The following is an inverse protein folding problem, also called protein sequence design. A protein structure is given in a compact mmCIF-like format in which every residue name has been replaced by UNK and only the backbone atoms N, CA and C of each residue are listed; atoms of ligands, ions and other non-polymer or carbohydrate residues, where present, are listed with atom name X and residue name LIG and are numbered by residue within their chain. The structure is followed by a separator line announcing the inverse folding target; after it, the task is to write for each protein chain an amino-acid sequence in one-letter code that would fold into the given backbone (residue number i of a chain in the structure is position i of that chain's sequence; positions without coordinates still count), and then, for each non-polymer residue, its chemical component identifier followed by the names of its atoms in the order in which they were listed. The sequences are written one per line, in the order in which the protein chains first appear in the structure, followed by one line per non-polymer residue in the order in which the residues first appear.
data_IF_360080901229
#
_entry.id   IF_360080901229
#
_cell.length_a   1.000
_cell.length_b   1.000
_cell.length_c   1.000
_cell.angle_alpha   90.00
_cell.angle_beta   90.00
_cell.angle_gamma   90.00
#
_symmetry.space_group_name_H-M   'P 1'
#
loop_
_entity.id
_entity.type
_entity.pdbx_description
1 polymer ?
#
# COMPACT_ATOMS: atom_id res chain seq x y z
N UNK A 1 6.55 7.17 15.26
CA UNK A 1 5.36 6.30 16.05
C UNK A 1 5.28 5.34 15.84
N UNK A 2 4.94 4.68 14.92
CA UNK A 2 5.29 3.14 14.42
C UNK A 2 6.53 3.10 14.74
N UNK A 3 7.31 3.16 14.34
CA UNK A 3 8.69 2.59 14.52
C UNK A 3 9.88 2.80 15.67
N UNK A 4 8.86 3.78 17.01
CA UNK A 4 9.23 3.55 18.08
C UNK A 4 8.45 2.46 18.74
N UNK A 5 7.10 2.09 18.76
CA UNK A 5 6.71 1.41 18.97
C UNK A 5 7.04 -0.35 19.15
N UNK A 6 7.44 -0.13 17.62
CA UNK A 6 7.99 -1.17 16.85
C UNK A 6 9.51 -1.60 17.53
N UNK A 7 10.40 -0.46 18.62
CA UNK A 7 11.26 -0.36 18.56
C UNK A 7 12.31 -0.48 17.51
N UNK A 8 11.76 -0.41 16.10
CA UNK A 8 12.89 -0.15 15.44
C UNK A 8 13.15 1.03 15.25
N UNK A 9 14.19 2.00 14.76
CA UNK A 9 15.08 2.80 14.18
C UNK A 9 15.33 3.12 12.57
N UNK A 10 14.24 3.82 12.03
CA UNK A 10 15.14 4.18 10.59
C UNK A 10 16.21 5.02 10.10
N UNK A 11 17.02 5.41 9.18
CA UNK A 11 17.43 6.10 8.70
C UNK A 11 16.35 7.25 8.06
N UNK A 12 16.76 8.17 7.95
CA UNK A 12 15.70 9.50 7.58
C UNK A 12 15.62 8.77 5.76
N UNK A 13 16.22 8.34 4.93
CA UNK A 13 16.23 7.55 3.46
C UNK A 13 15.37 6.44 3.93
N UNK A 14 15.36 5.58 5.17
CA UNK A 14 14.43 4.73 4.59
C UNK A 14 12.68 4.91 5.22
N UNK A 15 12.78 6.13 5.76
CA UNK A 15 11.65 6.60 6.19
C UNK A 15 11.01 7.02 4.93
N UNK A 16 11.55 8.13 4.61
CA UNK A 16 10.93 8.90 2.92
C UNK A 16 10.41 7.51 2.36
N UNK A 17 11.31 6.62 2.06
CA UNK A 17 10.82 5.81 1.45
C UNK A 17 9.78 4.50 1.96
N UNK A 18 9.61 4.70 3.39
CA UNK A 18 8.33 4.14 3.66
C UNK A 18 7.38 4.83 3.20
N UNK A 19 7.52 6.41 3.48
CA UNK A 19 6.31 6.75 2.80
C UNK A 19 5.83 6.97 1.76
N UNK A 20 6.54 7.11 0.94
CA UNK A 20 6.73 7.05 -0.35
C UNK A 20 6.00 5.71 -1.26
N UNK A 21 6.36 5.19 -0.39
CA UNK A 21 5.69 3.32 -0.82
C UNK A 21 4.21 3.18 -0.44
N UNK A 22 4.04 3.30 0.99
CA UNK A 22 2.50 3.62 2.09
C UNK A 22 1.71 4.30 1.28
N UNK A 23 2.10 5.54 0.53
CA UNK A 23 0.74 6.52 -0.27
C UNK A 23 -0.05 5.55 -0.97
N UNK A 24 -1.76 6.35 -1.02
CA UNK A 24 -2.17 5.77 -1.49
C UNK A 24 -1.74 5.80 -3.42
N UNK A 25 -1.25 7.09 -3.77
CA UNK A 25 -0.64 6.57 -4.72
C UNK A 25 -0.20 5.49 -5.26
N UNK A 26 1.09 5.20 -4.60
CA UNK A 26 2.10 3.98 -4.63
C UNK A 26 0.97 2.56 -4.47
N UNK A 27 0.06 2.92 -3.72
CA UNK A 27 -0.16 1.87 -3.20
C UNK A 27 -1.00 1.27 -4.13
N UNK A 28 -1.97 1.51 -4.68
CA UNK A 28 -3.11 1.96 -5.49
C UNK A 28 -2.62 1.73 -7.33
N UNK A 29 -1.49 1.83 -7.50
CA UNK A 29 -0.69 0.92 -8.95
C UNK A 29 0.26 -0.18 -8.40
N UNK A 30 0.15 -0.76 -6.99
CA UNK A 30 0.88 -1.49 -6.95
C UNK A 30 0.38 -3.13 -6.81
N UNK A 31 0.39 -4.21 -7.84
CA UNK A 31 -0.65 -5.22 -7.97
C UNK A 31 -0.76 -5.99 -6.97
N UNK A 32 0.61 -5.71 -6.16
CA UNK A 32 0.65 -6.88 -4.84
C UNK A 32 0.13 -5.96 -3.82
N UNK A 33 -0.26 -4.65 -3.67
CA UNK A 33 -1.36 -4.21 -2.77
C UNK A 33 -2.50 -3.64 -3.12
N UNK A 34 -3.01 -3.23 -4.32
CA UNK A 34 -4.00 -3.05 -4.58
C UNK A 34 -5.73 -4.40 -5.00
N UNK A 35 -4.70 -5.46 -4.81
CA UNK A 35 -5.90 -6.64 -5.04
C UNK A 35 -6.45 -6.72 -6.11
N UNK A 36 -5.45 -6.68 -7.60
CA UNK A 36 -5.55 -6.88 -9.04
C UNK A 36 -5.44 -8.09 -9.48
N UNK A 37 -4.56 -8.56 -8.51
CA UNK A 37 -4.23 -10.51 -9.20
C UNK A 37 -5.32 -11.28 -8.45
N UNK A 38 -6.61 -10.67 -7.59
CA UNK A 38 -7.35 -11.34 -7.07
C UNK A 38 -8.29 -12.29 -8.02
N UNK A 39 -8.47 -13.19 -7.51
CA UNK A 39 -9.87 -13.73 -8.10
C UNK A 39 -10.75 -13.37 -8.61
N UNK A 40 -11.45 -13.55 -9.48
CA UNK A 40 -12.64 -12.27 -9.84
C UNK A 40 -13.90 -12.51 -9.51
N UNK A 41 -14.27 -13.68 -8.68
CA UNK A 41 -15.27 -14.81 -7.64
C UNK A 41 -14.68 -13.83 -6.54
N UNK A 42 -13.47 -13.74 -6.01
CA UNK A 42 -13.52 -12.71 -4.48
C UNK A 42 -13.73 -10.84 -4.89
N UNK A 43 -13.19 -10.68 -6.47
CA UNK A 43 -12.87 -9.64 -6.69
C UNK A 43 -12.72 -8.96 -7.87
N UNK A 44 -14.13 -9.04 -8.28
CA UNK A 44 -14.08 -8.00 -9.39
C UNK A 44 -13.74 -6.54 -10.20
N UNK A 45 -12.63 -6.30 -10.71
CA UNK A 45 -12.04 -5.24 -10.70
C UNK A 45 -12.92 -4.41 -11.53
N UNK A 46 -13.79 -5.09 -12.63
CA UNK A 46 -15.07 -4.12 -13.75
C UNK A 46 -16.09 -3.34 -12.71
N UNK A 47 -16.12 -3.43 -11.55
CA UNK A 47 -17.25 -3.43 -10.39
C UNK A 47 -16.43 -1.81 -9.70
N UNK A 48 -15.07 -1.99 -10.10
CA UNK A 48 -14.47 -0.57 -9.31
C UNK A 48 -13.16 -1.66 -8.29
N UNK A 49 -12.21 -0.13 -8.23
CA UNK A 49 -11.23 -1.01 -7.49
C UNK A 49 -11.17 -0.80 -6.14
N UNK A 50 -10.44 -1.69 -5.63
CA UNK A 50 -10.17 -1.95 -4.40
C UNK A 50 -9.77 -1.17 -3.54
N UNK A 51 -8.72 -0.15 -4.28
CA UNK A 51 -8.42 0.92 -3.65
C UNK A 51 -9.11 2.30 -4.11
N UNK A 52 -10.15 2.79 -3.63
CA UNK A 52 -10.93 3.53 -4.73
C UNK A 52 -10.96 5.24 -4.46
N UNK A 53 -10.45 5.60 -3.45
CA UNK A 53 -10.22 6.87 -2.48
C UNK A 53 -9.28 6.74 -1.39
N UNK A 54 -8.69 7.25 -1.09
CA UNK A 54 -7.97 7.49 0.23
C UNK A 54 -6.51 8.74 -0.33
#
# INVERSE_FOLDING_TARGET
RLCAFLGRSLTPAALEAVVANASFGAMSHNPMSNFSLSPRFLLDPRRGPFLRKG
#
